data_IF_679667489571
#
_entry.id   IF_679667489571
#
_cell.length_a   1.000
_cell.length_b   1.000
_cell.length_c   1.000
_cell.angle_alpha   90.00
_cell.angle_beta   90.00
_cell.angle_gamma   90.00
#
_symmetry.space_group_name_H-M   'P 1'
#
loop_
_entity.id
_entity.type
_entity.pdbx_description
1 polymer ?
#
# COMPACT_ATOMS: atom_id res chain seq x y z
N UNK A 1 7.14 -28.99 -7.48
CA UNK A 1 6.97 -27.81 -6.55
C UNK A 1 6.17 -28.43 -5.34
N UNK A 2 6.98 -28.30 -4.30
CA UNK A 2 6.08 -28.96 -2.86
C UNK A 2 4.41 -27.85 -3.06
N UNK A 3 3.74 -28.79 -2.74
CA UNK A 3 2.56 -27.37 -2.44
C UNK A 3 2.08 -27.07 -1.05
N UNK A 4 2.25 -25.42 -1.01
CA UNK A 4 2.38 -24.95 -0.03
C UNK A 4 0.91 -25.11 0.97
N UNK A 5 0.70 -25.56 2.22
CA UNK A 5 -0.46 -25.64 2.76
C UNK A 5 -0.79 -25.09 3.26
N UNK A 6 -0.04 -23.51 3.50
CA UNK A 6 -0.32 -22.13 4.15
C UNK A 6 0.02 -21.10 2.74
N UNK A 7 -0.76 -19.93 2.91
CA UNK A 7 -0.95 -19.06 2.14
C UNK A 7 0.61 -18.05 2.62
N UNK A 8 1.39 -17.55 1.43
CA UNK A 8 2.80 -17.45 1.88
C UNK A 8 2.68 -15.72 1.59
N UNK A 9 2.76 -14.85 1.79
CA UNK A 9 3.65 -13.86 1.57
C UNK A 9 5.07 -13.09 2.00
N UNK A 10 5.76 -13.46 -0.04
CA UNK A 10 6.91 -12.66 0.16
C UNK A 10 6.67 -10.97 0.13
N UNK A 11 7.58 -10.39 0.80
CA UNK A 11 7.62 -8.49 1.12
C UNK A 11 8.40 -8.24 1.52
N UNK A 12 9.28 -7.38 0.47
CA UNK A 12 9.74 -6.26 1.67
C UNK A 12 9.63 -5.66 2.29
N UNK A 13 10.50 -5.43 3.58
CA UNK A 13 9.81 -4.47 4.87
C UNK A 13 9.94 -3.05 4.64
N UNK A 14 10.93 -2.52 3.78
CA UNK A 14 10.58 -0.70 3.66
C UNK A 14 9.59 -0.77 2.29
N UNK A 15 9.14 -1.33 1.42
CA UNK A 15 8.62 -1.39 0.35
C UNK A 15 7.07 -0.78 0.28
N UNK A 16 6.90 0.38 -0.13
CA UNK A 16 5.13 0.37 -0.09
C UNK A 16 3.85 -0.42 -0.79
N UNK A 17 5.02 -1.18 -1.94
CA UNK A 17 3.64 -2.14 -2.64
C UNK A 17 3.58 -3.39 -1.49
N UNK A 18 4.19 -3.53 -0.95
CA UNK A 18 4.47 -4.88 -0.08
C UNK A 18 3.24 -4.15 1.47
N UNK A 19 3.83 -3.29 1.60
CA UNK A 19 3.12 -2.63 3.09
C UNK A 19 1.37 -2.37 2.96
N UNK A 20 0.83 -2.01 2.20
CA UNK A 20 -0.27 -2.36 1.17
C UNK A 20 -1.12 -3.55 1.39
N UNK A 21 -0.13 -4.22 0.54
CA UNK A 21 -0.32 -5.59 0.79
C UNK A 21 -1.13 -6.35 2.40
N UNK A 22 0.60 -6.33 3.02
CA UNK A 22 0.17 -6.51 4.66
C UNK A 22 -0.71 -5.67 5.56
N UNK A 23 -1.33 -4.35 4.77
CA UNK A 23 -2.28 -3.81 5.43
C UNK A 23 -3.78 -4.30 5.09
N UNK A 24 -3.71 -5.01 3.73
CA UNK A 24 -4.69 -5.57 3.53
C UNK A 24 -5.33 -6.86 3.97
N UNK A 25 -4.02 -7.43 4.26
CA UNK A 25 -4.07 -8.79 5.31
C UNK A 25 -4.37 -8.77 6.74
N UNK A 26 -4.01 -7.51 7.18
CA UNK A 26 -4.10 -7.46 8.68
C UNK A 26 -5.67 -7.00 8.68
N UNK A 27 -6.06 -6.22 7.64
CA UNK A 27 -8.01 -5.77 7.53
C UNK A 27 -8.67 -6.56 7.52
N UNK A 28 -8.52 -7.95 6.73
CA UNK A 28 -9.30 -8.95 6.93
C UNK A 28 -8.62 -10.00 7.72
N UNK A 29 -7.77 -9.65 8.77
CA UNK A 29 -7.53 -11.28 9.67
C UNK A 29 -7.15 -12.13 9.11
N UNK A 30 -6.33 -11.80 8.27
CA UNK A 30 -5.59 -13.46 7.80
C UNK A 30 -4.73 -13.76 7.96
N UNK A 31 -4.37 -14.39 8.44
CA UNK A 31 -2.97 -15.77 9.08
C UNK A 31 -2.66 -16.11 7.57
N UNK A 32 -1.30 -15.21 7.88
CA UNK A 32 -0.23 -15.94 6.27
C UNK A 32 1.16 -16.56 6.96
N UNK A 33 2.04 -16.92 6.36
CA UNK A 33 3.42 -16.62 6.15
C UNK A 33 4.26 -15.75 5.97
N UNK A 34 4.54 -14.97 6.66
CA UNK A 34 5.31 -13.64 6.00
C UNK A 34 6.30 -14.41 5.58
N UNK A 35 7.29 -13.87 4.64
CA UNK A 35 9.09 -13.95 4.23
C UNK A 35 9.30 -13.00 3.64
N UNK A 36 10.04 -11.94 4.65
CA UNK A 36 10.33 -11.09 4.86
C UNK A 36 11.92 -11.03 3.58
N UNK A 37 11.68 -10.40 2.34
CA UNK A 37 12.68 -10.44 1.26
C UNK A 37 13.57 -9.09 1.37
N UNK A 38 14.93 -9.15 1.31
CA UNK A 38 15.97 -8.25 0.58
C UNK A 38 15.85 -7.99 -0.98
N UNK A 39 15.55 -7.10 -1.36
CA UNK A 39 15.24 -6.89 -2.96
C UNK A 39 16.65 -7.24 -3.39
N UNK A 40 17.96 -7.15 -2.85
CA UNK A 40 18.97 -7.08 -3.53
C UNK A 40 19.62 -8.48 -3.58
N UNK A 41 18.38 -9.41 -2.63
CA UNK A 41 19.22 -10.73 -2.46
C UNK A 41 17.77 -11.70 -2.22
N UNK A 42 17.23 -11.66 -3.57
CA UNK A 42 15.89 -12.80 -3.85
C UNK A 42 16.44 -14.15 -3.14
N UNK A 43 15.19 -14.79 -2.67
CA UNK A 43 15.31 -16.57 -2.59
C UNK A 43 14.97 -17.18 -3.73
N UNK A 44 15.69 -18.18 -3.95
CA UNK A 44 15.59 -18.85 -5.13
C UNK A 44 14.28 -19.25 -5.56
N UNK A 45 13.46 -19.71 -3.91
CA UNK A 45 11.81 -19.83 -4.18
C UNK A 45 10.89 -18.83 -4.97
N UNK A 46 11.09 -17.66 -4.75
CA UNK A 46 10.71 -16.50 -5.24
C UNK A 46 11.12 -15.93 -6.83
N UNK A 47 12.49 -16.55 -7.07
CA UNK A 47 13.04 -16.59 -8.46
C UNK A 47 12.14 -17.79 -9.48
N UNK A 48 12.09 -18.70 -8.86
CA UNK A 48 11.22 -19.63 -9.21
C UNK A 48 10.03 -19.48 -9.95
N UNK A 49 9.16 -18.74 -8.58
CA UNK A 49 7.80 -18.64 -8.56
C UNK A 49 7.25 -17.23 -9.34
N UNK A 50 7.96 -16.22 -9.79
CA UNK A 50 7.79 -15.14 -10.12
C UNK A 50 8.69 -14.51 -11.41
N UNK A 51 8.42 -14.57 -12.63
CA UNK A 51 9.56 -14.61 -13.79
C UNK A 51 9.66 -12.65 -13.64
N UNK A 52 9.03 -12.04 -12.92
CA UNK A 52 9.49 -10.61 -12.81
C UNK A 52 10.50 -10.19 -11.71
N UNK A 53 11.24 -10.79 -10.88
CA UNK A 53 11.17 -11.34 -9.54
C UNK A 53 11.12 -10.66 -8.70
N UNK A 54 10.00 -9.80 -8.31
CA UNK A 54 9.35 -8.64 -7.61
C UNK A 54 8.63 -9.09 -6.42
N UNK A 55 8.80 -7.86 -5.63
CA UNK A 55 7.70 -8.39 -4.08
C UNK A 55 7.21 -6.95 -4.12
N UNK A 56 5.62 -7.18 -3.76
CA UNK A 56 5.12 -8.53 -3.21
C UNK A 56 4.86 -9.54 -3.93
N UNK A 57 4.80 -11.21 -3.60
CA UNK A 57 4.74 -12.02 -4.54
C UNK A 57 3.56 -12.99 -3.72
N UNK A 58 2.04 -12.99 -3.51
CA UNK A 58 1.61 -13.96 -3.00
C UNK A 58 1.48 -15.53 -3.20
N UNK A 59 1.52 -16.55 -2.70
CA UNK A 59 1.43 -17.54 -3.01
C UNK A 59 0.19 -18.69 -1.92
N UNK A 60 -0.73 -18.95 -2.76
CA UNK A 60 -1.64 -19.58 -2.58
C UNK A 60 -2.19 -20.65 -2.84
N UNK A 61 -1.69 -22.12 -2.33
CA UNK A 61 -1.66 -23.32 -3.09
C UNK A 61 -0.50 -23.10 -4.21
N UNK A 62 -1.55 -23.69 -5.61
CA UNK A 62 -1.02 -23.46 -6.55
C UNK A 62 -0.95 -22.52 -7.52
N UNK A 63 -1.47 -21.07 -7.06
CA UNK A 63 -1.91 -20.17 -7.51
C UNK A 63 -0.76 -19.13 -6.94
N UNK A 64 -0.27 -18.40 -7.58
CA UNK A 64 0.96 -17.24 -7.53
C UNK A 64 0.65 -16.31 -8.07
N UNK A 65 0.61 -15.19 -7.52
CA UNK A 65 0.51 -13.36 -7.91
C UNK A 65 1.31 -12.87 -7.47
N UNK A 66 1.69 -11.68 -8.04
CA UNK A 66 2.44 -10.64 -8.09
C UNK A 66 1.54 -9.37 -8.96
N UNK A 67 2.56 -8.26 -9.05
CA UNK A 67 1.53 -7.05 -8.33
C UNK A 67 0.36 -7.09 -7.26
N UNK A 68 1.08 -5.59 -6.44
CA UNK A 68 0.31 -6.01 -5.15
C UNK A 68 -1.59 -5.53 -5.27
N UNK A 69 -1.69 -4.59 -6.55
CA UNK A 69 -3.00 -4.20 -7.36
C UNK A 69 -3.98 -6.11 -7.29
N UNK A 70 -3.26 -7.09 -7.98
CA UNK A 70 -4.43 -7.63 -8.44
C UNK A 70 -4.08 -8.46 -6.77
N UNK A 71 -3.02 -8.29 -6.34
CA UNK A 71 -3.10 -9.38 -4.81
C UNK A 71 -4.05 -8.95 -4.24
N UNK A 72 -4.27 -7.51 -3.56
CA UNK A 72 -5.07 -6.95 -3.50
C UNK A 72 -6.70 -7.24 -3.26
N UNK A 73 -6.78 -6.94 -4.58
CA UNK A 73 -8.01 -7.45 -5.14
C UNK A 73 -8.82 -8.98 -5.03
N UNK A 74 -7.86 -9.87 -5.26
CA UNK A 74 -8.11 -11.02 -5.26
C UNK A 74 -8.00 -11.57 -4.09
N UNK A 75 -7.52 -10.62 -2.38
CA UNK A 75 -7.90 -11.06 -0.89
C UNK A 75 -9.03 -10.81 -0.21
N UNK A 76 -9.31 -9.31 -1.17
CA UNK A 76 -10.68 -8.86 -1.02
C UNK A 76 -12.17 -9.82 -1.59
N UNK A 77 -11.98 -10.40 -2.36
CA UNK A 77 -13.02 -11.48 -3.02
C UNK A 77 -12.75 -12.84 -2.83
N UNK A 78 -11.69 -13.21 -2.41
CA UNK A 78 -11.33 -14.51 -1.49
C UNK A 78 -11.71 -14.56 -0.31
N UNK A 79 -11.71 -13.78 0.38
CA UNK A 79 -12.13 -13.21 1.94
C UNK A 79 -13.20 -12.20 2.07
N UNK A 80 -14.32 -12.23 1.61
CA UNK A 80 -15.32 -10.93 1.38
C UNK A 80 -15.87 -10.10 2.50
N UNK A 81 -15.16 -10.99 3.60
CA UNK A 81 -15.75 -9.69 4.96
C UNK A 81 -14.18 -9.88 6.04
N UNK A 82 -14.33 -8.14 7.05
CA UNK A 82 -14.96 -7.05 5.74
C UNK A 82 -14.59 -6.59 4.35
N UNK A 83 -15.76 -6.09 3.60
CA UNK A 83 -15.49 -6.35 2.57
C UNK A 83 -15.18 -4.70 1.91
N UNK A 84 -13.56 -4.74 1.59
CA UNK A 84 -12.98 -3.70 1.31
C UNK A 84 -12.96 -2.79 -0.28
N UNK A 85 -14.17 -3.37 -0.97
CA UNK A 85 -14.77 -2.67 -2.22
C UNK A 85 -16.18 -3.01 -2.13
N UNK A 86 -16.98 -1.36 -2.94
CA UNK A 86 -18.34 -1.49 -2.52
C UNK A 86 -18.71 -2.58 -3.38
N UNK A 87 -19.83 -2.94 -3.08
CA UNK A 87 -20.89 -4.09 -4.17
C UNK A 87 -21.33 -4.13 -5.16
N UNK A 88 -21.55 -2.08 -5.18
CA UNK A 88 -22.57 -1.89 -6.20
C UNK A 88 -21.27 -1.36 -7.25
N UNK A 89 -21.62 -2.10 -8.99
CA UNK A 89 -20.79 -2.28 -10.17
C UNK A 89 -20.28 -0.74 -10.45
N UNK A 90 -21.61 0.32 -10.49
CA UNK A 90 -20.74 1.68 -10.32
C UNK A 90 -19.83 2.39 -9.62
N UNK A 91 -19.72 2.61 -7.94
CA UNK A 91 -19.41 2.65 -7.15
C UNK A 91 -17.94 1.88 -7.05
N UNK A 92 -17.51 0.60 -7.32
CA UNK A 92 -16.65 -0.22 -7.30
C UNK A 92 -16.03 0.07 -8.89
N UNK A 93 -16.83 0.84 -9.84
CA UNK A 93 -15.61 0.99 -10.89
C UNK A 93 -15.18 2.38 -10.85
N UNK A 94 -15.96 3.89 -9.59
CA UNK A 94 -15.12 4.37 -9.48
C UNK A 94 -13.66 4.06 -8.08
N UNK A 95 -14.23 2.89 -7.33
CA UNK A 95 -12.61 3.13 -6.48
C UNK A 95 -12.23 2.19 -7.62
N UNK A 96 -12.11 1.44 -8.52
CA UNK A 96 -10.99 1.19 -9.19
C UNK A 96 -10.62 2.12 -10.08
N UNK A 97 -11.07 2.92 -10.47
CA UNK A 97 -10.46 4.60 -11.25
C UNK A 97 -9.43 5.22 -10.09
N UNK A 98 -10.05 5.38 -8.94
CA UNK A 98 -9.32 6.00 -7.60
C UNK A 98 -8.12 5.00 -7.48
N UNK A 99 -7.78 3.65 -7.41
CA UNK A 99 -7.00 3.20 -7.49
C UNK A 99 -5.70 2.98 -8.36
N UNK A 100 -5.66 3.27 -9.36
CA UNK A 100 -5.54 3.50 -11.06
C UNK A 100 -4.57 5.07 -10.43
N UNK A 101 -5.58 5.84 -10.12
CA UNK A 101 -4.96 6.93 -10.26
C UNK A 101 -4.04 7.11 -9.17
N UNK A 102 -4.42 6.54 -7.80
CA UNK A 102 -3.41 6.45 -6.93
C UNK A 102 -1.65 6.07 -7.25
N UNK A 103 -1.97 4.86 -8.33
CA UNK A 103 -0.68 4.10 -8.30
C UNK A 103 0.01 4.69 -9.05
N UNK A 104 -0.98 5.53 -10.23
CA UNK A 104 0.11 6.08 -11.22
C UNK A 104 0.62 7.70 -10.84
N UNK A 105 -0.53 8.33 -10.37
CA UNK A 105 0.23 9.65 -9.72
C UNK A 105 1.25 9.75 -8.28
N UNK A 106 1.17 8.29 -7.50
CA UNK A 106 1.97 8.83 -6.38
C UNK A 106 2.81 7.35 -6.42
N UNK A 107 2.36 6.15 -6.59
CA UNK A 107 3.40 5.05 -6.42
C UNK A 107 5.40 5.35 -7.05
N UNK A 108 4.59 5.97 -8.43
CA UNK A 108 5.62 6.01 -9.63
C UNK A 108 6.52 7.33 -8.73
N UNK A 109 6.06 8.08 -8.25
CA UNK A 109 7.04 9.26 -7.79
C UNK A 109 7.45 9.22 -6.37
N UNK A 110 7.02 8.31 -5.54
CA UNK A 110 7.70 8.01 -4.46
C UNK A 110 9.06 6.51 -4.98
N UNK A 111 8.70 5.77 -5.74
CA UNK A 111 9.86 5.26 -6.88
C UNK A 111 10.92 6.06 -7.05
N UNK A 112 10.31 7.02 -7.58
CA UNK A 112 11.52 7.98 -7.95
C UNK A 112 12.26 8.87 -6.53
N UNK A 113 11.73 9.18 -5.56
CA UNK A 113 12.10 9.24 -4.46
C UNK A 113 13.05 8.36 -4.15
N UNK A 114 12.97 7.44 -3.72
CA UNK A 114 13.64 6.05 -3.15
C UNK A 114 14.49 5.38 -4.14
N UNK A 115 14.86 5.74 -5.42
CA UNK A 115 15.87 5.42 -6.37
C UNK A 115 17.21 6.35 -5.90
N UNK A 116 16.87 7.16 -6.06
CA UNK A 116 18.03 7.95 -5.84
C UNK A 116 17.53 9.70 -4.89
N UNK A 117 17.51 9.56 -4.06
CA UNK A 117 16.89 10.58 -2.92
C UNK A 117 17.61 12.20 -2.70
N UNK A 118 19.00 11.73 -3.61
CA UNK A 118 19.42 12.77 -3.44
C UNK A 118 19.29 13.84 -5.72
N UNK A 119 18.75 13.03 -5.89
CA UNK A 119 19.09 13.48 -7.49
C UNK A 119 18.05 14.23 -7.61
N UNK A 120 17.64 15.14 -8.87
CA UNK A 120 17.30 16.13 -9.04
C UNK A 120 15.60 15.43 -9.67
N UNK A 121 15.45 14.17 -10.41
CA UNK A 121 14.45 13.43 -10.12
C UNK A 121 13.90 13.40 -9.27
N UNK A 122 14.25 12.70 -7.83
CA UNK A 122 13.60 12.69 -6.84
C UNK A 122 12.93 14.08 -6.04
N UNK A 123 13.97 15.41 -6.36
CA UNK A 123 13.38 16.70 -6.24
C UNK A 123 12.38 17.09 -6.18
N UNK A 124 12.29 17.00 -7.75
CA UNK A 124 10.69 17.25 -8.86
C UNK A 124 10.07 16.01 -8.21
N UNK A 125 10.05 15.18 -7.89
CA UNK A 125 9.38 14.28 -7.58
C UNK A 125 8.05 14.76 -5.98
N UNK A 126 9.04 14.99 -4.84
CA UNK A 126 9.04 15.38 -3.94
C UNK A 126 7.57 16.81 -3.95
N UNK A 127 8.22 17.57 -5.05
CA UNK A 127 7.00 18.41 -5.08
C UNK A 127 6.04 18.35 -5.67
N UNK A 128 5.79 17.38 -7.07
CA UNK A 128 4.77 16.98 -7.33
C UNK A 128 4.04 16.19 -6.78
N UNK A 129 4.57 15.27 -5.55
CA UNK A 129 3.35 14.56 -5.07
C UNK A 129 3.25 15.05 -3.49
N UNK A 130 3.68 16.06 -3.29
CA UNK A 130 3.23 17.22 -2.02
C UNK A 130 2.09 17.91 -2.74
N UNK A 131 2.50 18.56 -3.73
CA UNK A 131 0.92 19.43 -4.52
C UNK A 131 -0.08 18.44 -4.47
N UNK A 132 -0.18 17.25 -5.37
CA UNK A 132 -0.89 16.33 -5.24
C UNK A 132 -1.58 15.66 -4.46
N UNK A 133 -0.80 15.20 -3.17
CA UNK A 133 -1.77 15.43 -1.74
C UNK A 133 -2.61 16.58 -1.40
N UNK A 134 -1.72 17.38 -1.27
CA UNK A 134 -2.60 19.36 -0.97
C UNK A 134 -3.53 18.89 -1.76
N UNK A 135 -3.78 19.21 -3.22
CA UNK A 135 -5.06 19.35 -3.92
C UNK A 135 -6.03 18.29 -3.86
N UNK A 136 -5.78 16.87 -3.12
CA UNK A 136 -6.81 16.10 -2.36
C UNK A 136 -7.26 16.03 -1.25
N UNK A 137 -7.19 17.38 -0.66
CA UNK A 137 -7.53 17.42 1.01
C UNK A 137 -9.05 17.64 0.87
N UNK A 138 -10.18 18.17 -0.29
CA UNK A 138 -11.20 18.31 -0.11
C UNK A 138 -11.79 16.85 -0.18
N UNK A 139 -11.14 16.25 -1.14
CA UNK A 139 -11.18 14.20 -0.54
C UNK A 139 -11.41 14.20 0.33
N UNK A 140 -10.39 14.23 1.44
CA UNK A 140 -10.39 14.00 2.80
C UNK A 140 -11.13 14.78 3.97
N UNK A 141 -11.96 15.88 3.50
CA UNK A 141 -12.80 16.79 4.66
C UNK A 141 -14.26 15.78 4.54
N UNK A 142 -14.63 15.56 3.08
CA UNK A 142 -15.80 14.78 2.50
C UNK A 142 -16.04 13.66 3.47
N UNK A 143 -15.63 12.86 3.63
CA UNK A 143 -15.44 11.23 4.01
C UNK A 143 -14.74 10.98 5.23
N UNK A 144 -14.81 9.76 6.06
CA UNK A 144 -13.96 9.64 6.78
C UNK A 144 -12.93 8.53 6.33
N UNK A 145 -13.28 8.34 5.63
CA UNK A 145 -12.06 7.31 4.36
C UNK A 145 -12.29 7.81 3.01
N UNK A 146 -11.50 7.72 2.14
CA UNK A 146 -11.18 8.19 1.29
C UNK A 146 -12.55 7.86 0.24
N UNK A 147 -13.28 8.96 -0.24
CA UNK A 147 -14.74 9.04 -1.00
C UNK A 147 -15.71 7.59 -0.13
N UNK A 148 -15.09 7.28 0.83
CA UNK A 148 -16.12 6.39 1.81
C UNK A 148 -16.08 6.90 3.18
N UNK A 149 -17.61 5.92 3.44
CA UNK A 149 -17.63 6.08 4.98
C UNK A 149 -16.78 4.79 6.19
N UNK A 150 -16.49 4.16 4.78
CA UNK A 150 -15.61 2.43 5.13
C UNK A 150 -14.27 2.58 4.86
N UNK A 151 -13.84 1.91 5.67
CA UNK A 151 -12.14 1.59 5.11
C UNK A 151 -12.09 0.53 3.53
N UNK A 152 -11.41 1.23 2.58
CA UNK A 152 -11.35 0.46 1.47
C UNK A 152 -9.73 0.15 1.04
N UNK A 153 -9.83 -0.32 -0.49
CA UNK A 153 -8.63 -0.92 -0.90
C UNK A 153 -7.77 0.76 -1.42
N UNK A 154 -8.36 1.72 -1.64
CA UNK A 154 -8.55 2.73 -1.67
C UNK A 154 -7.05 3.59 -0.64
N UNK A 155 -7.74 3.60 1.02
CA UNK A 155 -7.17 3.78 1.70
C UNK A 155 -6.03 2.83 2.18
N UNK A 156 -6.24 1.69 1.85
CA UNK A 156 -4.91 0.87 1.92
C UNK A 156 -4.05 0.84 1.08
N UNK A 157 -4.01 1.93 -0.28
CA UNK A 157 -3.21 1.98 -1.22
C UNK A 157 -2.72 3.56 -1.04
N UNK A 158 -3.54 4.09 -0.13
CA UNK A 158 -3.03 5.78 -0.27
C UNK A 158 -2.09 5.93 1.37
N UNK A 159 -2.52 5.12 2.19
CA UNK A 159 -1.68 4.88 3.86
C UNK A 159 -0.83 4.34 3.93
N UNK A 160 0.28 3.69 3.23
CA UNK A 160 1.98 3.70 2.77
C UNK A 160 2.82 4.82 2.31
N UNK A 161 1.98 5.65 1.16
CA UNK A 161 2.63 6.89 0.68
C UNK A 161 2.46 7.85 2.02
N UNK A 162 1.24 8.10 2.46
CA UNK A 162 1.41 9.00 3.51
C UNK A 162 2.35 8.38 4.79
N UNK A 163 2.56 7.46 4.83
CA UNK A 163 3.48 7.13 6.12
C UNK A 163 4.60 7.70 6.00
N UNK A 164 5.05 7.55 5.15
CA UNK A 164 6.63 7.70 4.33
C UNK A 164 6.57 9.01 4.09
N UNK A 165 5.74 9.98 3.94
CA UNK A 165 5.83 11.43 3.82
C UNK A 165 7.15 12.48 5.01
N UNK A 166 7.34 11.54 5.90
CA UNK A 166 8.16 12.41 6.70
C UNK A 166 10.02 11.80 5.92
N UNK A 167 9.92 10.58 5.74
CA UNK A 167 10.93 10.04 5.40
C UNK A 167 11.35 10.80 3.98
N UNK A 168 10.25 10.62 3.26
CA UNK A 168 10.41 11.83 1.62
C UNK A 168 11.21 12.93 2.31
N UNK A 169 10.89 13.66 3.46
CA UNK A 169 11.27 14.88 3.51
C UNK A 169 9.99 16.10 2.70
N UNK A 170 8.93 15.30 3.34
CA UNK A 170 7.55 16.10 2.39
C UNK A 170 6.85 16.84 3.83
N UNK A 171 7.09 17.62 4.44
CA UNK A 171 6.04 18.69 5.18
C UNK A 171 4.71 19.36 4.81
N UNK A 172 3.68 18.73 5.28
CA UNK A 172 2.62 19.22 4.53
C UNK A 172 1.81 20.37 5.27
N UNK A 173 1.69 21.68 4.76
CA UNK A 173 1.38 22.95 4.76
C UNK A 173 -0.16 23.10 6.06
N UNK A 174 -0.22 24.16 6.93
CA UNK A 174 -1.47 23.93 7.95
C UNK A 174 -2.84 23.66 6.85
N UNK A 175 -2.69 24.32 5.34
CA UNK A 175 -3.80 24.14 4.63
C UNK A 175 -3.92 22.37 4.45
N UNK A 176 -3.41 21.45 4.51
CA UNK A 176 -3.98 20.15 4.52
C UNK A 176 -3.98 19.61 5.57
N UNK A 177 -4.73 20.18 6.45
CA UNK A 177 -5.31 19.51 8.10
C UNK A 177 -6.31 18.72 7.81
N UNK A 178 -7.24 18.04 6.65
CA UNK A 178 -8.39 17.48 6.72
C UNK A 178 -7.25 16.13 6.24
N UNK A 179 -5.85 16.08 5.72
CA UNK A 179 -5.72 14.52 5.04
C UNK A 179 -4.67 14.38 6.44
N UNK A 180 -4.06 15.72 7.49
CA UNK A 180 -3.05 15.38 8.66
C UNK A 180 -4.58 14.53 9.89
N UNK A 181 -5.61 14.51 9.63
CA UNK A 181 -6.12 14.02 10.58
C UNK A 181 -6.72 12.77 9.95
N UNK A 182 -7.00 12.65 8.68
CA UNK A 182 -7.17 11.35 8.31
C UNK A 182 -6.14 10.22 7.88
N UNK A 183 -5.10 11.54 8.25
CA UNK A 183 -3.81 10.27 8.27
C UNK A 183 -3.60 9.84 9.88
N UNK A 184 -3.71 10.47 11.29
CA UNK A 184 -4.14 10.76 12.42
C UNK A 184 -5.18 9.07 12.28
N UNK A 185 -6.30 9.10 11.85
CA UNK A 185 -7.35 8.39 11.85
C UNK A 185 -6.72 6.82 11.62
N UNK A 186 -6.38 7.14 10.37
CA UNK A 186 -5.92 5.73 9.59
C UNK A 186 -4.63 5.16 10.49
N UNK A 187 -3.42 5.92 11.06
CA UNK A 187 -2.53 5.79 11.43
C UNK A 187 -2.52 5.09 13.12
N UNK A 188 -3.62 5.19 13.83
CA UNK A 188 -3.97 5.04 14.58
C UNK A 188 -4.85 3.60 14.81
N UNK A 189 -5.39 2.91 13.81
CA UNK A 189 -5.93 1.56 13.64
C UNK A 189 -5.17 0.84 14.15
N UNK A 190 -5.68 -0.23 14.67
CA UNK A 190 -4.91 -2.08 15.26
C UNK A 190 -3.97 -2.12 13.95
N UNK A 191 -5.05 -2.30 12.86
CA UNK A 191 -4.51 -3.03 11.84
C UNK A 191 -3.67 -2.49 11.46
N UNK A 192 -3.24 -1.18 11.38
CA UNK A 192 -2.46 -0.38 10.20
C UNK A 192 -0.93 -0.49 11.06
N UNK A 193 -1.11 -0.36 12.70
CA UNK A 193 0.03 -0.66 13.46
C UNK A 193 0.34 -1.99 13.31
N UNK A 194 -0.32 -3.32 13.17
CA UNK A 194 -0.31 -4.81 13.09
C UNK A 194 0.82 -5.21 11.85
N UNK A 195 0.86 -4.24 10.87
CA UNK A 195 0.79 -4.65 9.47
C UNK A 195 2.41 -3.82 9.59
N UNK A 196 2.59 -2.84 10.44
CA UNK A 196 3.98 -2.44 10.31
C UNK A 196 5.11 -3.55 10.19
N UNK A 197 6.37 -3.14 9.15
CA UNK A 197 7.69 -3.83 9.27
C UNK A 197 8.42 -3.40 10.74
N UNK A 198 9.82 -3.71 10.82
CA UNK A 198 10.30 -3.22 12.00
C UNK A 198 10.76 -1.49 11.30
N UNK A 199 11.29 -1.55 9.86
CA UNK A 199 12.12 -0.91 9.27
C UNK A 199 10.92 0.24 9.01
N UNK A 200 9.28 0.48 9.02
CA UNK A 200 8.49 1.02 9.20
C UNK A 200 8.07 1.49 10.33
N UNK A 201 8.49 1.15 11.38
CA UNK A 201 8.16 2.04 12.46
C UNK A 201 9.56 2.90 13.05
N UNK A 202 10.88 2.63 12.09
CA UNK A 202 11.30 3.21 12.10
C UNK A 202 11.25 4.72 11.71
N UNK A 203 10.73 5.03 10.49
CA UNK A 203 10.84 5.91 9.52
C UNK A 203 10.01 7.29 10.57
N UNK A 204 9.15 7.17 11.64
CA UNK A 204 8.54 7.97 12.27
C UNK A 204 9.31 8.04 14.00
N UNK A 205 10.24 7.81 14.27
CA UNK A 205 10.79 7.75 15.25
C UNK A 205 11.65 8.72 14.97
#
# INVERSE_FOLDING_TARGET
MARRSVMTLFSAPADPWSHRTRLVLAEKGIAIELVNVDPNDLPEDLIDLNPYHSVPTLVDRDLVLYDSRVIIEYLDERFPHPPLMPIDPVTRAQFRVALYRVERERYGLAHDIELDPRGKTAEHSRKVLAEAICASAEVFKAKPFFLSDEFSLVDASIAPILWRLRTYGIELPAQAQPIMKYMNAIFARSTFRACLSDAEREMRH
#
